data_IF_860666435948
#
_entry.id   IF_860666435948
#
_cell.length_a   1.000
_cell.length_b   1.000
_cell.length_c   1.000
_cell.angle_alpha   90.00
_cell.angle_beta   90.00
_cell.angle_gamma   90.00
#
_symmetry.space_group_name_H-M   'P 1'
#
loop_
_entity.id
_entity.type
_entity.pdbx_description
1 polymer ?
#
# COMPACT_ATOMS: atom_id res chain seq x y z
N UNK A 1 -31.84 26.43 4.79
CA UNK A 1 -31.88 25.08 5.65
C UNK A 1 -31.24 24.12 5.18
N UNK A 2 -30.47 23.35 5.80
CA UNK A 2 -29.88 22.44 5.70
C UNK A 2 -28.84 22.35 6.78
N UNK A 3 -28.86 22.16 8.15
CA UNK A 3 -27.64 22.16 9.26
C UNK A 3 -28.34 20.64 10.06
N UNK A 4 -30.04 20.67 10.04
CA UNK A 4 -30.46 20.18 10.88
C UNK A 4 -30.60 18.30 9.61
N UNK A 5 -30.70 18.53 8.51
CA UNK A 5 -30.39 17.20 7.51
C UNK A 5 -29.29 16.50 7.19
N UNK A 6 -28.01 17.09 7.87
CA UNK A 6 -27.04 16.60 8.45
C UNK A 6 -26.34 15.63 9.77
N UNK A 7 -27.57 16.24 10.94
CA UNK A 7 -27.60 15.76 11.86
C UNK A 7 -28.17 14.75 11.92
N UNK A 8 -29.37 14.36 11.00
CA UNK A 8 -30.07 13.33 11.02
C UNK A 8 -29.99 12.20 9.93
N UNK A 9 -29.20 12.42 8.81
CA UNK A 9 -27.76 11.57 8.60
C UNK A 9 -26.82 10.76 9.17
N UNK A 10 -26.37 11.80 9.61
CA UNK A 10 -25.54 11.16 11.28
C UNK A 10 -25.64 10.21 12.30
N UNK A 11 -27.22 10.47 12.59
CA UNK A 11 -27.66 9.28 13.50
C UNK A 11 -28.19 7.96 12.73
N UNK A 12 -28.86 8.39 11.47
CA UNK A 12 -28.84 7.26 11.19
C UNK A 12 -27.57 5.96 10.97
N UNK A 13 -27.07 6.43 10.77
CA UNK A 13 -25.34 5.47 10.21
C UNK A 13 -24.95 4.93 11.52
N UNK A 14 -25.08 5.90 12.72
CA UNK A 14 -24.97 5.42 14.11
C UNK A 14 -25.54 4.07 14.58
N UNK A 15 -26.78 4.16 14.33
CA UNK A 15 -27.84 3.32 14.06
C UNK A 15 -27.67 2.06 13.86
N UNK A 16 -27.06 2.26 12.78
CA UNK A 16 -27.00 0.62 12.10
C UNK A 16 -26.23 -0.22 12.46
N UNK A 17 -24.91 0.68 12.95
CA UNK A 17 -24.07 -0.40 13.89
C UNK A 17 -24.16 -1.23 14.77
N UNK A 18 -25.58 -1.15 15.43
CA UNK A 18 -25.59 -2.03 16.90
C UNK A 18 -26.23 -3.04 16.42
N UNK A 19 -26.82 -3.45 15.57
CA UNK A 19 -28.00 -4.59 15.29
C UNK A 19 -27.40 -5.40 14.55
N UNK A 20 -26.22 -5.69 14.17
CA UNK A 20 -25.02 -6.67 13.94
C UNK A 20 -24.34 -7.43 15.54
N UNK A 21 -26.26 -8.05 15.63
CA UNK A 21 -25.74 -9.09 16.75
C UNK A 21 -25.79 -10.46 16.37
N UNK A 22 -25.04 -11.34 16.19
CA UNK A 22 -25.05 -12.43 15.73
C UNK A 22 -25.95 -13.13 15.99
N UNK A 23 -26.73 -13.61 14.96
CA UNK A 23 -27.90 -14.49 14.65
C UNK A 23 -27.11 -16.13 14.81
N UNK A 24 -26.84 -16.77 15.78
CA UNK A 24 -25.97 -17.90 15.71
C UNK A 24 -27.49 -18.85 15.26
N UNK A 25 -27.01 -19.41 14.30
CA UNK A 25 -28.08 -20.20 13.47
C UNK A 25 -27.79 -22.00 14.10
N UNK A 26 -28.98 -22.43 14.68
CA UNK A 26 -28.81 -23.69 14.97
C UNK A 26 -28.76 -24.19 13.95
N UNK A 27 -28.03 -25.33 13.84
CA UNK A 27 -27.29 -26.45 12.96
C UNK A 27 -28.65 -27.36 12.47
N UNK A 28 -28.38 -27.10 11.27
CA UNK A 28 -29.78 -28.01 10.38
C UNK A 28 -28.72 -29.47 10.59
N UNK A 29 -29.67 -30.34 10.17
CA UNK A 29 -29.38 -32.01 10.13
C UNK A 29 -28.35 -31.74 9.12
N UNK A 30 -27.43 -33.01 9.03
CA UNK A 30 -26.08 -32.73 7.89
C UNK A 30 -26.74 -33.74 6.81
N UNK A 31 -26.83 -33.22 5.28
CA UNK A 31 -26.90 -33.93 4.56
C UNK A 31 -25.60 -35.07 4.34
N UNK A 32 -26.00 -36.32 3.38
CA UNK A 32 -25.35 -37.26 3.45
C UNK A 32 -23.77 -36.46 2.78
N UNK A 33 -22.73 -36.61 3.11
CA UNK A 33 -21.54 -36.54 2.82
C UNK A 33 -21.19 -37.39 1.09
N UNK A 34 -20.83 -36.78 0.30
CA UNK A 34 -20.26 -37.15 -0.79
C UNK A 34 -18.98 -38.21 -0.38
N UNK A 35 -18.86 -38.88 -1.50
CA UNK A 35 -17.69 -40.07 -1.24
C UNK A 35 -16.41 -39.44 -1.36
N UNK A 36 -15.59 -39.99 0.19
CA UNK A 36 -14.23 -39.54 0.47
C UNK A 36 -13.49 -39.70 -0.78
N UNK A 37 -13.15 -38.69 -1.84
CA UNK A 37 -12.01 -38.59 -2.16
C UNK A 37 -10.48 -38.59 -1.19
N UNK A 38 -9.53 -39.72 -1.47
CA UNK A 38 -8.86 -39.69 -0.84
C UNK A 38 -7.65 -38.31 -0.72
N UNK A 39 -8.14 -37.07 -0.64
CA UNK A 39 -7.03 -36.30 -0.65
C UNK A 39 -6.78 -35.72 0.60
N UNK A 40 -4.82 -35.99 -0.20
CA UNK A 40 -3.75 -35.97 1.42
C UNK A 40 -3.50 -34.38 1.90
N UNK A 41 -4.62 -34.43 2.74
CA UNK A 41 -4.18 -33.32 3.53
C UNK A 41 -2.87 -33.43 3.98
N UNK A 42 -2.32 -32.39 4.51
CA UNK A 42 -0.85 -33.00 5.97
C UNK A 42 -2.08 -32.95 7.18
N UNK A 43 -1.47 -33.92 7.59
CA UNK A 43 -1.10 -34.22 9.31
C UNK A 43 -1.90 -32.74 9.83
N UNK A 44 -2.71 -32.90 10.93
CA UNK A 44 -2.57 -31.91 12.02
C UNK A 44 -0.81 -31.07 12.20
N UNK A 45 -0.67 -29.69 11.80
CA UNK A 45 0.07 -29.57 12.49
C UNK A 45 0.29 -28.62 13.33
N UNK A 46 0.56 -29.36 14.42
CA UNK A 46 0.50 -29.04 15.92
C UNK A 46 1.91 -28.28 16.02
N UNK A 47 1.78 -27.07 15.97
CA UNK A 47 2.65 -26.20 16.72
C UNK A 47 3.05 -26.47 18.35
N UNK A 48 4.39 -27.11 18.33
CA UNK A 48 4.50 -27.95 19.49
C UNK A 48 5.41 -26.37 20.60
N UNK A 49 4.86 -26.47 21.76
CA UNK A 49 5.15 -25.62 22.34
C UNK A 49 7.05 -25.72 22.73
N UNK A 50 8.26 -24.97 22.54
CA UNK A 50 9.01 -25.11 22.46
C UNK A 50 9.77 -25.85 23.88
N UNK A 51 10.61 -26.84 24.01
CA UNK A 51 11.24 -27.24 25.17
C UNK A 51 11.35 -25.98 26.32
N UNK A 52 11.18 -26.19 27.46
CA UNK A 52 10.87 -25.01 28.39
C UNK A 52 11.99 -24.97 29.41
N UNK A 53 13.18 -25.89 28.91
CA UNK A 53 14.18 -25.99 29.90
C UNK A 53 14.95 -24.18 30.15
N UNK A 54 14.69 -23.02 29.40
CA UNK A 54 15.54 -22.19 29.62
C UNK A 54 13.87 -21.21 29.63
N UNK A 55 14.27 -20.51 30.37
CA UNK A 55 13.26 -19.19 30.59
C UNK A 55 13.97 -18.01 29.81
N UNK A 56 12.87 -17.51 28.12
CA UNK A 56 13.32 -16.71 27.63
C UNK A 56 13.83 -15.43 28.50
N UNK A 57 15.07 -15.31 28.11
CA UNK A 57 16.05 -14.32 29.07
C UNK A 57 15.62 -12.99 27.56
N UNK A 58 15.09 -11.99 28.33
CA UNK A 58 14.47 -11.35 27.20
C UNK A 58 15.40 -9.93 27.46
N UNK A 59 16.82 -10.34 28.18
CA UNK A 59 18.21 -9.61 28.01
C UNK A 59 18.56 -9.60 27.17
N UNK A 60 18.89 -11.03 26.74
CA UNK A 60 19.90 -11.76 25.88
C UNK A 60 19.26 -12.37 24.45
N UNK A 61 18.45 -12.33 24.67
CA UNK A 61 17.15 -12.82 23.51
C UNK A 61 17.44 -11.97 22.15
N UNK A 62 17.82 -12.44 21.16
CA UNK A 62 18.26 -11.70 20.01
C UNK A 62 17.09 -12.77 19.04
N UNK A 63 16.17 -11.76 18.26
CA UNK A 63 15.22 -12.85 17.55
C UNK A 63 16.47 -13.40 16.37
N UNK A 64 15.88 -14.50 15.97
CA UNK A 64 17.25 -15.33 15.08
C UNK A 64 16.46 -15.31 13.70
N UNK A 65 15.15 -14.36 13.10
CA UNK A 65 14.49 -14.22 12.11
C UNK A 65 15.02 -12.70 11.92
N UNK A 66 15.97 -12.42 10.58
CA UNK A 66 15.88 -11.06 9.90
C UNK A 66 14.84 -11.18 9.01
N UNK A 67 13.71 -10.36 8.99
CA UNK A 67 12.90 -10.00 7.66
C UNK A 67 14.15 -9.87 6.44
N UNK A 68 13.89 -10.79 5.52
CA UNK A 68 14.69 -10.24 4.28
C UNK A 68 13.77 -8.57 3.66
N UNK A 69 14.66 -8.02 2.64
CA UNK A 69 13.49 -7.19 2.19
C UNK A 69 13.05 -7.77 1.02
N UNK A 70 11.40 -7.57 1.58
CA UNK A 70 10.70 -7.85 -0.08
C UNK A 70 10.53 -6.53 -0.83
N UNK A 71 9.75 -7.54 -2.43
CA UNK A 71 9.16 -6.75 -3.03
C UNK A 71 7.82 -5.68 -2.34
N UNK A 72 7.47 -5.71 -1.20
CA UNK A 72 6.36 -5.05 -0.58
C UNK A 72 6.89 -4.14 -0.25
N UNK A 73 7.95 -3.77 0.43
CA UNK A 73 8.53 -3.09 1.59
C UNK A 73 8.92 -1.69 0.86
N UNK A 74 8.51 -1.78 -0.70
CA UNK A 74 8.77 -0.53 -1.38
C UNK A 74 7.72 0.48 -1.04
N UNK A 75 6.64 -0.80 -1.42
CA UNK A 75 5.01 -0.18 -2.03
C UNK A 75 4.74 -0.18 -0.28
N UNK A 76 4.69 -0.70 0.55
CA UNK A 76 4.50 -0.72 2.25
C UNK A 76 5.51 -0.29 3.36
N UNK A 77 5.70 0.87 3.65
CA UNK A 77 6.31 0.78 4.91
C UNK A 77 5.35 0.56 5.93
N UNK A 78 5.64 -0.32 6.66
CA UNK A 78 4.83 -0.07 8.24
C UNK A 78 5.22 1.37 9.09
N UNK A 79 4.27 1.72 9.98
CA UNK A 79 4.58 2.55 10.94
C UNK A 79 5.34 2.59 11.49
N UNK A 80 5.89 3.76 12.32
CA UNK A 80 6.95 3.62 13.00
C UNK A 80 6.48 2.98 14.28
N UNK A 81 7.63 1.90 15.22
CA UNK A 81 7.44 1.42 16.75
C UNK A 81 7.21 2.61 17.35
N UNK A 82 6.53 2.29 18.83
CA UNK A 82 6.48 3.76 20.13
C UNK A 82 7.85 3.75 20.09
N UNK A 83 9.13 2.85 20.33
CA UNK A 83 10.42 2.82 20.56
C UNK A 83 11.41 4.01 19.29
N UNK A 84 10.81 3.71 18.17
CA UNK A 84 11.58 4.50 16.74
C UNK A 84 11.44 6.23 17.46
N UNK A 85 9.98 6.17 17.13
CA UNK A 85 9.15 7.63 17.80
C UNK A 85 9.97 7.99 18.57
N UNK A 86 10.01 7.59 20.31
CA UNK A 86 10.72 7.88 21.40
C UNK A 86 12.19 8.46 20.84
N UNK A 87 12.72 7.26 20.34
CA UNK A 87 14.52 8.04 19.97
C UNK A 87 14.43 8.99 18.71
N UNK A 88 13.54 9.39 17.93
CA UNK A 88 13.07 10.31 17.03
C UNK A 88 13.25 11.76 17.31
N UNK A 89 12.95 11.62 18.73
CA UNK A 89 12.20 13.12 19.59
C UNK A 89 10.30 13.21 19.71
N UNK A 90 10.07 11.87 19.96
CA UNK A 90 8.53 11.59 19.79
C UNK A 90 7.68 12.68 19.24
N UNK A 91 6.72 12.18 19.34
CA UNK A 91 5.45 12.14 18.06
C UNK A 91 5.25 14.01 18.28
N UNK A 92 5.86 14.80 18.79
CA UNK A 92 6.32 16.07 18.01
C UNK A 92 6.33 16.64 16.89
N UNK A 93 7.94 15.86 17.21
CA UNK A 93 9.21 15.94 15.95
C UNK A 93 8.40 15.40 14.78
N UNK A 94 7.89 13.95 14.61
CA UNK A 94 6.93 12.96 13.71
C UNK A 94 5.79 13.72 13.01
N UNK A 95 5.42 14.49 13.64
CA UNK A 95 4.42 15.17 13.70
C UNK A 95 5.10 16.95 12.49
N UNK A 96 5.90 17.23 13.14
CA UNK A 96 6.46 18.59 12.31
C UNK A 96 7.06 17.93 10.92
N UNK A 97 7.44 16.76 10.90
CA UNK A 97 8.58 16.31 9.76
C UNK A 97 7.22 15.53 8.68
N UNK A 98 5.57 15.34 9.43
CA UNK A 98 4.96 14.98 8.51
C UNK A 98 4.44 15.99 7.77
N UNK A 99 4.08 16.46 8.67
CA UNK A 99 3.62 17.95 7.85
C UNK A 99 4.48 19.00 6.72
N UNK A 100 5.50 19.08 6.89
CA UNK A 100 7.05 19.73 6.18
C UNK A 100 7.07 18.93 4.82
N UNK A 101 6.93 17.24 4.88
CA UNK A 101 6.36 16.30 3.78
C UNK A 101 5.46 16.28 2.86
N UNK A 102 4.57 16.53 3.78
CA UNK A 102 3.41 17.15 2.60
C UNK A 102 3.23 18.49 2.35
N UNK A 103 3.55 19.39 2.90
CA UNK A 103 3.79 20.94 2.09
C UNK A 103 4.43 20.48 1.13
N UNK A 104 5.94 20.08 1.47
CA UNK A 104 6.40 19.48 0.09
C UNK A 104 6.10 19.08 -0.81
N UNK A 105 5.89 18.00 -1.02
CA UNK A 105 4.45 17.09 -1.76
C UNK A 105 3.41 17.75 -2.70
N UNK A 106 2.43 18.77 -2.33
CA UNK A 106 1.58 19.89 -1.98
C UNK A 106 2.68 20.78 -3.47
N UNK A 107 3.55 21.44 -3.20
CA UNK A 107 4.53 22.58 -3.16
C UNK A 107 4.84 21.44 -5.14
N UNK A 108 5.16 20.20 -4.90
CA UNK A 108 6.13 19.76 -5.77
C UNK A 108 4.86 19.05 -7.11
N UNK A 109 3.56 18.94 -6.52
CA UNK A 109 2.35 18.69 -7.45
C UNK A 109 2.02 19.91 -8.53
N UNK A 110 2.04 21.32 -7.61
CA UNK A 110 1.36 22.76 -8.19
C UNK A 110 2.96 22.93 -8.77
N UNK A 111 4.06 22.72 -8.52
CA UNK A 111 5.02 23.46 -9.51
C UNK A 111 5.08 22.35 -10.51
N UNK A 112 4.84 20.80 -11.04
CA UNK A 112 5.35 19.95 -11.59
C UNK A 112 6.41 19.89 -12.02
N UNK A 113 7.48 20.02 -10.81
CA UNK A 113 9.01 19.54 -10.85
C UNK A 113 9.03 17.82 -10.88
N UNK A 114 9.88 17.75 -11.85
CA UNK A 114 9.96 16.08 -11.92
C UNK A 114 10.91 15.71 -10.44
N UNK A 115 10.10 14.38 -10.34
CA UNK A 115 10.37 13.46 -9.24
C UNK A 115 11.55 12.78 -9.65
N UNK A 116 12.34 12.35 -8.18
CA UNK A 116 13.74 12.34 -8.18
C UNK A 116 13.78 11.09 -8.72
N UNK A 117 12.67 10.27 -8.75
CA UNK A 117 12.28 8.23 -8.62
C UNK A 117 11.15 8.48 -9.66
N UNK A 118 12.10 8.76 -11.50
CA UNK A 118 10.47 8.77 -12.07
C UNK A 118 10.29 6.95 -12.62
N UNK A 119 8.96 6.53 -13.13
CA UNK A 119 8.27 5.47 -13.33
C UNK A 119 9.56 5.21 -14.55
N UNK A 120 9.78 3.79 -14.83
CA UNK A 120 10.20 3.31 -16.45
C UNK A 120 9.55 3.80 -17.33
N UNK A 121 9.24 4.77 -17.88
CA UNK A 121 8.18 4.92 -19.11
C UNK A 121 8.91 4.19 -20.60
N UNK A 122 8.08 3.60 -21.11
CA UNK A 122 9.06 2.70 -22.27
C UNK A 122 9.64 4.18 -23.11
N UNK A 123 10.90 4.20 -23.83
CA UNK A 123 10.92 5.38 -24.75
C UNK A 123 10.20 4.92 -25.98
N UNK A 124 9.65 6.13 -26.48
CA UNK A 124 9.21 5.86 -27.74
C UNK A 124 9.83 5.10 -29.09
N UNK A 125 9.77 4.15 -29.75
CA UNK A 125 10.68 3.77 -30.94
C UNK A 125 11.48 4.58 -31.31
N UNK A 126 12.28 4.52 -31.99
CA UNK A 126 12.98 5.32 -33.03
C UNK A 126 12.33 5.77 -34.07
N UNK A 127 11.96 6.64 -35.18
CA UNK A 127 10.79 6.71 -35.94
C UNK A 127 11.97 6.11 -36.57
N UNK A 128 11.14 5.98 -38.08
CA UNK A 128 11.68 5.10 -39.40
C UNK A 128 11.88 6.00 -40.05
N UNK A 129 12.88 6.09 -41.09
CA UNK A 129 13.76 6.84 -42.51
C UNK A 129 12.37 7.32 -43.11
N UNK A 130 10.86 6.38 -43.59
CA UNK A 130 9.93 6.81 -44.15
C UNK A 130 8.93 7.93 -43.32
N UNK A 131 9.19 7.81 -41.57
CA UNK A 131 8.65 8.95 -40.92
C UNK A 131 9.56 10.14 -40.44
N UNK A 132 10.48 9.84 -40.39
CA UNK A 132 11.72 11.16 -40.72
C UNK A 132 11.14 12.07 -41.89
N UNK A 133 11.30 11.41 -43.09
CA UNK A 133 10.96 12.50 -44.45
C UNK A 133 9.55 12.96 -44.31
N UNK A 134 8.57 11.93 -43.62
CA UNK A 134 7.47 12.80 -43.57
C UNK A 134 7.49 14.01 -42.92
N UNK A 135 7.77 13.72 -41.73
CA UNK A 135 7.97 14.61 -40.45
C UNK A 135 8.51 15.89 -41.23
N UNK A 136 9.83 15.90 -41.85
CA UNK A 136 10.91 16.93 -42.93
C UNK A 136 9.78 17.78 -43.24
N UNK A 137 9.31 17.04 -44.49
CA UNK A 137 8.23 17.64 -45.57
C UNK A 137 7.05 18.61 -44.91
N UNK A 138 6.34 18.16 -43.53
CA UNK A 138 5.63 18.88 -43.11
C UNK A 138 6.26 19.98 -42.28
N UNK A 139 7.35 19.81 -41.59
CA UNK A 139 8.01 21.01 -41.05
C UNK A 139 8.53 22.07 -41.89
N UNK A 140 8.75 21.95 -43.40
CA UNK A 140 9.08 22.50 -44.47
C UNK A 140 7.55 23.06 -44.92
N UNK A 141 6.64 22.70 -45.00
CA UNK A 141 5.23 23.07 -45.33
C UNK A 141 5.04 23.85 -44.37
N UNK A 142 4.89 23.86 -43.14
CA UNK A 142 3.84 24.46 -42.01
C UNK A 142 5.65 25.82 -41.79
N UNK A 143 6.40 26.22 -42.28
CA UNK A 143 7.46 27.27 -42.17
C UNK A 143 8.18 26.60 -40.69
N UNK A 144 7.57 26.03 -39.52
CA UNK A 144 8.39 25.72 -38.30
C UNK A 144 9.46 25.75 -38.02
N UNK A 145 10.39 26.47 -37.65
CA UNK A 145 11.83 26.00 -37.05
C UNK A 145 11.89 24.77 -36.52
N UNK A 146 11.78 23.77 -36.72
CA UNK A 146 11.77 22.14 -36.22
C UNK A 146 13.25 21.91 -35.96
N UNK A 147 14.45 22.63 -36.08
CA UNK A 147 15.85 22.62 -35.48
C UNK A 147 15.86 22.89 -33.70
N UNK A 148 15.19 21.81 -32.97
CA UNK A 148 16.25 22.35 -31.42
C UNK A 148 14.95 21.86 -30.95
N UNK A 149 14.67 20.40 -29.92
CA UNK A 149 14.53 19.76 -29.03
C UNK A 149 15.06 18.65 -29.11
N UNK A 150 16.23 18.00 -29.06
CA UNK A 150 16.49 16.56 -29.32
C UNK A 150 17.26 16.24 -27.47
#
# INVERSE_FOLDING_TARGET
MCNAARFVVAAALLGAAAQAHAQQAEPAPAAPSPPQQDIQTLDEVRALPPDVEQPLDLYRFKNPVSAQPNRFDKDWRPPPSVEQVSQGGGYIALGVYYVAGKVAKGLHTLTGAPDQIQAAVARPPPLSDAQIRRAAELCDAQNADCAGQQ
#
